data_IF_526221635767
#
_entry.id   IF_526221635767
#
_cell.length_a   1.000
_cell.length_b   1.000
_cell.length_c   1.000
_cell.angle_alpha   90.00
_cell.angle_beta   90.00
_cell.angle_gamma   90.00
#
_symmetry.space_group_name_H-M   'P 1'
#
loop_
_entity.id
_entity.type
_entity.pdbx_description
1 polymer ?
#
# COMPACT_ATOMS: atom_id res chain seq x y z
N UNK A 1 35.33 -7.16 60.49
CA UNK A 1 35.04 -5.57 60.40
C UNK A 1 34.79 -4.76 58.89
N UNK A 2 34.12 -4.06 58.79
CA UNK A 2 34.35 -2.72 58.10
C UNK A 2 33.52 -2.64 56.43
N UNK A 3 32.32 -2.55 55.81
CA UNK A 3 31.80 -1.26 55.03
C UNK A 3 33.02 -1.15 54.16
N UNK A 4 32.25 -0.63 53.09
CA UNK A 4 30.38 0.05 52.28
C UNK A 4 31.01 -0.36 50.77
N UNK A 5 30.17 0.56 50.44
CA UNK A 5 29.64 1.21 49.05
C UNK A 5 30.01 0.78 47.56
N UNK A 6 29.46 0.79 46.42
CA UNK A 6 28.13 1.52 45.62
C UNK A 6 27.99 1.01 44.70
N UNK A 7 26.92 0.90 44.04
CA UNK A 7 25.83 1.52 43.36
C UNK A 7 26.25 1.69 41.75
N UNK A 8 25.80 1.31 41.26
CA UNK A 8 25.26 1.55 39.71
C UNK A 8 26.25 1.76 38.94
N UNK A 9 26.36 0.59 37.55
CA UNK A 9 25.57 0.94 36.51
C UNK A 9 25.23 0.24 35.29
N UNK A 10 23.40 0.68 35.73
CA UNK A 10 22.64 0.01 34.65
C UNK A 10 22.61 1.18 33.49
N UNK A 11 23.41 0.89 32.87
CA UNK A 11 23.13 1.41 31.04
C UNK A 11 22.51 0.58 30.06
N UNK A 12 20.86 0.53 30.66
CA UNK A 12 20.49 0.10 29.51
C UNK A 12 20.17 1.13 28.38
N UNK A 13 21.19 0.62 27.60
CA UNK A 13 21.43 1.42 25.91
C UNK A 13 19.18 1.27 25.84
N UNK A 14 18.75 2.04 25.52
CA UNK A 14 17.37 2.53 24.83
C UNK A 14 17.73 2.80 23.14
N UNK A 15 18.13 1.98 22.74
CA UNK A 15 18.02 2.35 21.14
C UNK A 15 16.82 2.66 21.07
N UNK A 16 16.93 4.18 20.88
CA UNK A 16 15.74 4.74 20.74
C UNK A 16 15.30 4.39 19.29
N UNK A 17 14.28 3.97 19.16
CA UNK A 17 13.80 3.65 17.69
C UNK A 17 13.45 4.89 17.30
N UNK A 18 13.90 5.70 16.12
CA UNK A 18 13.62 6.49 15.53
C UNK A 18 12.64 6.22 14.23
N UNK A 19 11.36 6.41 14.51
CA UNK A 19 10.32 6.10 13.23
C UNK A 19 11.35 6.29 11.93
N UNK A 20 11.43 5.63 11.08
CA UNK A 20 12.11 6.25 10.08
C UNK A 20 10.54 6.70 9.55
N UNK A 21 10.92 7.73 9.02
CA UNK A 21 9.59 8.35 8.09
C UNK A 21 9.43 7.41 7.12
N UNK A 22 8.21 6.30 6.52
CA UNK A 22 8.64 5.69 5.64
C UNK A 22 8.13 6.94 4.15
N UNK A 23 8.47 6.48 3.20
CA UNK A 23 8.80 7.64 1.93
C UNK A 23 7.05 7.26 1.54
N UNK A 24 6.41 8.42 0.76
CA UNK A 24 5.21 8.73 0.45
C UNK A 24 5.68 7.18 -0.53
N UNK A 25 3.77 6.39 0.02
CA UNK A 25 3.84 5.16 -1.22
C UNK A 25 3.30 6.37 -2.71
N UNK A 26 3.72 5.23 -3.73
CA UNK A 26 3.98 5.83 -4.84
C UNK A 26 3.60 4.67 -6.07
N UNK A 27 2.30 4.72 -6.49
CA UNK A 27 1.94 3.99 -7.57
C UNK A 27 1.88 4.65 -8.95
N UNK A 28 2.67 4.16 -9.42
CA UNK A 28 2.43 4.71 -11.53
C UNK A 28 1.19 4.86 -12.08
N UNK A 29 0.74 5.66 -12.65
CA UNK A 29 -0.37 5.44 -12.83
C UNK A 29 -0.42 5.64 -14.41
N UNK A 30 -1.46 4.28 -15.86
CA UNK A 30 -1.33 4.41 -17.11
C UNK A 30 -2.65 5.18 -16.90
N UNK A 31 -3.41 4.81 -18.18
CA UNK A 31 -4.80 5.33 -18.44
C UNK A 31 -5.37 5.12 -17.75
N UNK A 32 -7.11 5.36 -18.30
CA UNK A 32 -8.31 4.87 -17.58
C UNK A 32 -8.44 3.74 -18.12
N UNK A 33 -9.07 3.14 -17.23
CA UNK A 33 -9.43 1.60 -17.23
C UNK A 33 -10.46 1.43 -18.24
N UNK A 34 -11.57 1.59 -17.70
CA UNK A 34 -12.32 0.79 -19.06
C UNK A 34 -13.02 1.59 -20.24
N UNK A 35 -12.48 3.39 -19.89
CA UNK A 35 -12.37 4.43 -20.71
C UNK A 35 -11.19 5.97 -20.67
N UNK A 36 -10.58 5.99 -21.40
CA UNK A 36 -9.66 7.23 -21.12
C UNK A 36 -10.25 8.05 -20.20
N UNK A 37 -11.30 7.99 -19.99
CA UNK A 37 -12.13 9.22 -18.60
C UNK A 37 -12.09 8.40 -17.47
N UNK A 38 -12.30 7.36 -17.44
CA UNK A 38 -12.09 6.47 -16.11
C UNK A 38 -11.42 7.02 -14.93
N UNK A 39 -11.74 7.37 -13.81
CA UNK A 39 -10.99 7.91 -12.48
C UNK A 39 -10.42 6.75 -12.24
N UNK A 40 -10.84 5.20 -11.92
CA UNK A 40 -9.97 3.82 -12.33
C UNK A 40 -9.01 4.16 -13.39
N UNK A 41 -7.36 3.58 -12.90
CA UNK A 41 -6.54 3.61 -13.70
C UNK A 41 -6.00 2.59 -13.79
N UNK A 42 -4.82 2.34 -15.17
CA UNK A 42 -3.71 1.51 -14.70
C UNK A 42 -2.98 1.69 -13.72
N UNK A 43 -2.33 0.56 -12.94
CA UNK A 43 -1.98 0.80 -11.59
C UNK A 43 -0.33 -0.02 -12.78
N UNK A 44 0.38 0.55 -12.56
CA UNK A 44 2.10 0.30 -13.01
C UNK A 44 2.77 -0.37 -11.96
N UNK A 45 3.83 -0.95 -12.53
CA UNK A 45 5.36 -1.80 -11.63
C UNK A 45 5.61 -0.54 -10.72
N UNK A 46 5.55 -0.64 -9.64
CA UNK A 46 6.79 -0.45 -8.44
C UNK A 46 6.63 -0.89 -7.33
N UNK A 47 7.97 -0.52 -6.54
CA UNK A 47 7.83 -1.26 -5.59
C UNK A 47 6.80 -1.66 -4.46
N UNK A 48 6.02 -0.90 -5.01
CA UNK A 48 4.11 -0.93 -3.84
C UNK A 48 3.61 -2.01 -4.55
N UNK A 49 3.41 -2.52 -6.01
CA UNK A 49 2.51 -2.87 -6.79
C UNK A 49 3.20 -4.32 -6.99
N UNK A 50 4.23 -4.66 -6.85
CA UNK A 50 4.77 -5.83 -7.47
C UNK A 50 4.33 -6.84 -6.72
N UNK A 51 3.86 -6.99 -5.65
CA UNK A 51 3.15 -8.31 -5.15
C UNK A 51 1.81 -8.27 -5.86
N UNK A 52 0.98 -7.77 -6.22
CA UNK A 52 -0.34 -7.36 -6.74
C UNK A 52 -0.52 -7.68 -7.93
N UNK A 53 0.97 -7.92 -9.01
CA UNK A 53 0.61 -7.98 -10.64
C UNK A 53 0.74 -9.48 -10.66
N UNK A 54 -0.24 -9.87 -12.21
CA UNK A 54 -0.33 -10.80 -12.18
C UNK A 54 -0.79 -10.83 -13.87
N UNK A 55 -0.06 -11.86 -14.28
CA UNK A 55 -0.40 -12.40 -15.82
C UNK A 55 -1.41 -13.07 -16.07
N UNK A 56 -3.17 -13.03 -15.71
CA UNK A 56 -4.07 -13.26 -16.07
C UNK A 56 -5.12 -11.98 -15.33
N UNK A 57 -4.49 -11.14 -14.70
CA UNK A 57 -5.31 -10.06 -14.01
C UNK A 57 -4.68 -8.60 -13.93
N UNK A 58 -5.46 -7.65 -14.91
CA UNK A 58 -4.97 -6.25 -14.40
C UNK A 58 -5.44 -5.71 -13.30
N UNK A 59 -4.05 -5.12 -13.12
CA UNK A 59 -3.78 -4.09 -11.15
C UNK A 59 -4.34 -2.54 -11.98
N UNK A 60 -5.55 -2.54 -11.18
CA UNK A 60 -6.32 -1.38 -11.62
C UNK A 60 -6.28 -0.53 -9.90
N UNK A 61 -6.08 1.09 -9.89
CA UNK A 61 -5.99 1.63 -8.97
C UNK A 61 -6.93 2.65 -9.17
N UNK A 62 -8.42 2.55 -8.24
CA UNK A 62 -9.27 3.51 -8.09
C UNK A 62 -8.58 4.70 -6.74
N UNK A 63 -9.06 5.81 -7.23
CA UNK A 63 -8.82 6.88 -6.05
C UNK A 63 -10.41 6.18 -4.90
N UNK A 64 -9.75 6.58 -3.52
CA UNK A 64 -10.06 6.41 -2.58
C UNK A 64 -11.43 7.45 -2.43
N UNK A 65 -12.68 6.69 -1.84
CA UNK A 65 -14.08 7.51 -2.26
C UNK A 65 -14.77 7.92 -3.16
N UNK A 66 -14.07 7.44 -4.29
CA UNK A 66 -15.18 7.26 -5.18
C UNK A 66 -16.38 6.78 -5.38
N UNK A 67 -17.28 6.82 -5.40
CA UNK A 67 -19.08 6.66 -5.77
C UNK A 67 -18.87 5.70 -6.67
N UNK A 68 -19.80 4.89 -6.31
CA UNK A 68 -19.90 3.67 -7.19
C UNK A 68 -18.85 2.43 -7.40
N UNK A 69 -18.24 2.44 -6.73
CA UNK A 69 -16.66 1.45 -6.33
C UNK A 69 -17.35 -0.24 -6.44
N UNK A 70 -18.36 -0.62 -5.94
CA UNK A 70 -19.62 -1.64 -5.71
C UNK A 70 -20.11 -1.83 -6.88
N UNK A 71 -20.35 -0.81 -8.07
CA UNK A 71 -20.85 -1.54 -9.24
C UNK A 71 -19.23 -1.77 -10.32
N UNK A 72 -18.25 -1.04 -9.81
CA UNK A 72 -16.90 -1.38 -10.58
C UNK A 72 -16.39 -2.59 -10.17
N UNK A 73 -16.58 -3.22 -8.81
CA UNK A 73 -16.33 -4.62 -8.75
C UNK A 73 -17.40 -5.68 -9.21
N UNK A 74 -18.50 -5.26 -9.49
CA UNK A 74 -19.94 -6.55 -10.14
C UNK A 74 -19.41 -6.48 -11.01
N UNK A 75 -19.16 -5.07 -11.96
CA UNK A 75 -19.43 -5.69 -13.45
C UNK A 75 -17.84 -6.15 -14.08
N UNK A 76 -16.49 -5.89 -13.34
CA UNK A 76 -15.59 -6.26 -13.80
C UNK A 76 -15.06 -7.38 -13.14
N UNK A 77 -15.81 -7.79 -12.27
CA UNK A 77 -15.19 -9.39 -11.20
C UNK A 77 -14.36 -8.82 -10.28
N UNK A 78 -13.86 -7.57 -10.25
CA UNK A 78 -12.28 -7.06 -9.51
C UNK A 78 -12.72 -7.99 -8.17
N UNK A 79 -11.43 -7.65 -7.49
CA UNK A 79 -10.86 -8.60 -5.81
C UNK A 79 -9.90 -7.26 -5.32
N UNK A 80 -10.48 -6.11 -4.55
CA UNK A 80 -9.68 -5.35 -3.54
C UNK A 80 -8.49 -6.09 -2.72
N UNK A 81 -7.39 -5.67 -2.95
CA UNK A 81 -5.92 -6.76 -3.28
C UNK A 81 -5.35 -6.23 -2.02
N UNK A 82 -5.37 -4.78 -1.69
CA UNK A 82 -4.87 -3.35 -1.17
C UNK A 82 -5.25 -1.84 -1.27
N UNK A 83 -4.73 -1.20 -0.32
CA UNK A 83 -5.27 0.10 -0.59
C UNK A 83 -3.65 0.80 0.13
N UNK A 84 -3.22 2.20 -0.84
CA UNK A 84 -1.88 2.67 -0.12
C UNK A 84 -2.46 4.08 -1.69
N UNK A 85 -1.32 4.96 -1.26
CA UNK A 85 -1.14 5.75 -1.71
C UNK A 85 -2.72 7.00 -1.97
N UNK A 86 -3.49 6.82 -1.24
CA UNK A 86 -4.67 7.16 -1.84
C UNK A 86 -5.84 6.36 -2.68
N UNK A 87 -5.22 4.65 -3.11
CA UNK A 87 -5.94 4.32 -3.96
C UNK A 87 -6.23 2.92 -3.10
N UNK A 88 -7.54 2.79 -3.71
CA UNK A 88 -8.05 1.03 -3.73
C UNK A 88 -6.87 0.40 -4.68
N UNK A 89 -6.71 -0.56 -4.44
CA UNK A 89 -6.12 -1.03 -5.74
C UNK A 89 -6.90 -2.94 -5.84
N UNK A 90 -7.68 -2.72 -7.31
CA UNK A 90 -8.25 -3.98 -7.69
C UNK A 90 -7.88 -5.24 -8.33
N UNK A 91 -7.35 -6.19 -8.06
CA UNK A 91 -7.37 -7.33 -9.19
C UNK A 91 -8.31 -7.11 -10.12
N UNK A 92 -8.54 -7.25 -11.36
CA UNK A 92 -9.08 -7.58 -12.33
C UNK A 92 -9.37 -8.34 -13.53
N UNK A 93 -9.76 -9.83 -13.54
CA UNK A 93 -9.82 -10.55 -13.89
C UNK A 93 -9.35 -10.32 -15.43
N UNK A 94 -8.11 -10.63 -16.55
CA UNK A 94 -8.91 -10.73 -18.00
C UNK A 94 -9.28 -11.63 -18.53
N UNK A 95 -10.33 -11.25 -19.22
CA UNK A 95 -11.06 -13.22 -19.60
C UNK A 95 -11.11 -13.09 -21.38
#
# INVERSE_FOLDING_TARGET
MKTTIALSMAAAALAACVPTRSAPVEIPLGAGYRDPADRCRMAGESASTLRYLDDAADLVACPEGVENLGVFVTETGAIEVARAGGYVLYSVPRR
#
